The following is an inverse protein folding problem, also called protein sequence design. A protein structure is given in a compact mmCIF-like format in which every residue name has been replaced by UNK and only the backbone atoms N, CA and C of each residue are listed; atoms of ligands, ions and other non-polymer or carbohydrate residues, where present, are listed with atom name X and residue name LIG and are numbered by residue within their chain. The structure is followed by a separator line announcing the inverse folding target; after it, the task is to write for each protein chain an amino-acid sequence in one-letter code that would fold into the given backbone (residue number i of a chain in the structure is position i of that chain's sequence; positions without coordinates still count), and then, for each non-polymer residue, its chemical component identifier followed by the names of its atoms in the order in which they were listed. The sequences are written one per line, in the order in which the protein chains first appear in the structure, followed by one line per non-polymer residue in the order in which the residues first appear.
data_IF_350688458252
#
_entry.id   IF_350688458252
#
_cell.length_a   1.000
_cell.length_b   1.000
_cell.length_c   1.000
_cell.angle_alpha   90.00
_cell.angle_beta   90.00
_cell.angle_gamma   90.00
#
_symmetry.space_group_name_H-M   'P 1'
#
loop_
_entity.id
_entity.type
_entity.pdbx_description
1 polymer ?
#
# COMPACT_ATOMS: atom_id res chain seq x y z
N UNK A 1 33.89 19.67 13.88
CA UNK A 1 32.71 19.69 15.09
C UNK A 1 31.48 18.96 14.65
N UNK A 2 31.54 19.63 13.60
CA UNK A 2 30.16 18.77 12.79
C UNK A 2 29.59 17.78 12.56
N UNK A 3 30.71 16.41 12.60
CA UNK A 3 30.56 15.59 12.13
C UNK A 3 30.31 14.04 13.08
N UNK A 4 30.32 14.80 14.46
CA UNK A 4 30.37 14.43 15.72
C UNK A 4 28.85 14.44 16.29
N UNK A 5 27.77 15.15 15.90
CA UNK A 5 26.66 15.27 16.47
C UNK A 5 25.40 14.25 15.84
N UNK A 6 25.89 13.68 14.54
CA UNK A 6 25.09 12.71 13.59
C UNK A 6 25.07 11.68 13.83
N UNK A 7 26.41 11.00 14.29
CA UNK A 7 26.66 9.59 14.99
C UNK A 7 26.34 9.45 16.31
N UNK A 8 26.37 10.52 17.47
CA UNK A 8 26.06 10.82 18.91
C UNK A 8 24.21 10.41 18.87
N UNK A 9 23.78 10.98 17.96
CA UNK A 9 22.43 11.10 18.24
C UNK A 9 21.71 9.34 17.81
N UNK A 10 22.32 8.80 16.72
CA UNK A 10 22.20 7.21 16.51
C UNK A 10 22.44 6.74 17.51
N UNK A 11 23.76 6.95 18.23
CA UNK A 11 24.28 6.27 19.48
C UNK A 11 23.08 6.33 20.58
N UNK A 12 22.26 7.19 20.85
CA UNK A 12 20.82 7.23 21.81
C UNK A 12 20.13 6.72 21.43
N UNK A 13 20.12 6.71 19.95
CA UNK A 13 18.64 5.63 19.87
C UNK A 13 18.92 4.49 19.33
N UNK A 14 20.19 4.32 19.50
CA UNK A 14 20.92 2.81 19.62
C UNK A 14 20.78 1.99 20.99
N UNK A 15 21.00 3.05 22.21
CA UNK A 15 20.94 2.48 23.46
C UNK A 15 19.96 2.82 24.21
N UNK A 16 18.63 3.29 23.29
CA UNK A 16 17.54 3.02 23.80
C UNK A 16 16.80 1.96 23.65
N UNK A 17 17.36 1.04 22.39
CA UNK A 17 17.03 0.07 21.52
C UNK A 17 17.06 -1.14 22.12
N UNK A 18 18.23 -0.78 23.73
CA UNK A 18 18.57 -1.99 24.66
C UNK A 18 18.19 -2.06 26.09
N UNK A 19 16.94 -2.20 26.06
CA UNK A 19 16.30 -3.29 27.40
C UNK A 19 15.16 -3.60 27.08
N UNK A 20 15.29 -4.84 26.82
CA UNK A 20 14.35 -5.88 27.05
C UNK A 20 15.10 -7.65 27.05
N UNK A 21 15.66 -7.56 28.33
CA UNK A 21 16.03 -9.32 28.63
C UNK A 21 14.67 -9.31 29.05
N UNK A 22 13.62 -9.68 28.77
CA UNK A 22 12.60 -10.10 29.20
C UNK A 22 12.21 -11.93 28.82
N UNK A 23 12.34 -12.57 30.12
CA UNK A 23 12.50 -14.07 30.09
C UNK A 23 11.96 -14.69 28.20
N UNK A 24 12.79 -15.41 27.80
CA UNK A 24 11.86 -16.49 26.81
C UNK A 24 11.27 -17.49 27.34
N UNK A 25 9.66 -16.79 27.88
CA UNK A 25 8.54 -17.20 28.01
C UNK A 25 7.86 -17.93 26.63
N UNK A 26 7.60 -18.82 26.42
CA UNK A 26 6.80 -19.32 25.39
C UNK A 26 5.39 -19.79 25.96
N UNK A 27 4.59 -19.37 25.33
CA UNK A 27 2.95 -20.23 25.41
C UNK A 27 3.21 -21.38 24.83
N UNK A 28 1.90 -22.38 25.90
CA UNK A 28 2.18 -24.02 25.58
C UNK A 28 1.48 -24.35 24.08
N UNK A 29 2.27 -25.07 23.08
CA UNK A 29 1.23 -26.02 22.06
C UNK A 29 -0.01 -26.01 22.45
N UNK A 30 -1.09 -26.16 21.23
CA UNK A 30 -2.00 -26.63 21.10
C UNK A 30 -1.83 -28.02 21.56
N UNK A 31 -2.96 -28.72 22.23
CA UNK A 31 -3.25 -30.34 22.07
C UNK A 31 -2.97 -31.69 21.00
N UNK A 32 -3.28 -30.28 20.03
CA UNK A 32 -3.65 -31.30 18.86
C UNK A 32 -2.84 -30.45 17.46
N UNK A 33 -1.75 -30.22 17.79
CA UNK A 33 -0.75 -29.12 17.20
C UNK A 33 0.09 -30.21 16.09
N UNK A 34 0.38 -31.55 16.41
CA UNK A 34 1.08 -32.64 15.66
C UNK A 34 -0.36 -32.82 14.07
N UNK A 35 -1.29 -33.31 14.31
CA UNK A 35 -2.36 -33.43 13.74
C UNK A 35 -2.53 -32.65 12.86
N UNK A 36 -2.93 -31.04 13.08
CA UNK A 36 -2.96 -30.13 12.42
C UNK A 36 -2.14 -29.55 11.63
N UNK A 37 -0.76 -29.82 12.15
CA UNK A 37 1.08 -29.49 11.06
C UNK A 37 0.78 -30.64 9.66
N UNK A 38 0.57 -31.99 10.05
CA UNK A 38 0.59 -32.88 9.19
C UNK A 38 -0.75 -32.64 8.09
N UNK A 39 -2.14 -32.19 8.48
CA UNK A 39 -2.66 -31.40 7.36
C UNK A 39 -2.69 -30.84 6.73
N UNK A 40 -1.65 -29.52 7.33
CA UNK A 40 -1.21 -28.33 6.84
C UNK A 40 -0.10 -28.81 5.72
N UNK A 41 0.92 -30.15 6.09
CA UNK A 41 1.79 -30.66 5.42
C UNK A 41 1.18 -31.23 3.92
N UNK A 42 0.53 -31.82 4.23
CA UNK A 42 -0.11 -32.58 3.07
C UNK A 42 -0.83 -31.97 1.68
N UNK A 43 -0.43 -31.59 0.77
CA UNK A 43 -0.43 -31.37 -0.62
C UNK A 43 0.25 -29.54 -0.52
N UNK A 44 0.70 -29.38 0.62
CA UNK A 44 1.28 -27.90 0.76
C UNK A 44 2.20 -27.51 -0.30
N UNK A 45 3.18 -28.18 -1.36
CA UNK A 45 3.45 -27.65 -2.57
C UNK A 45 2.10 -27.57 -3.74
N UNK A 46 1.25 -28.05 -4.15
CA UNK A 46 0.39 -28.07 -4.63
C UNK A 46 -0.33 -26.64 -4.21
N UNK A 47 -0.82 -26.24 -2.68
CA UNK A 47 -1.80 -25.36 -2.35
C UNK A 47 -0.69 -23.94 -2.35
N UNK A 48 0.33 -24.31 -2.18
CA UNK A 48 1.32 -22.56 -1.92
C UNK A 48 1.86 -22.58 -3.44
N UNK A 49 2.04 -23.65 -4.66
CA UNK A 49 2.27 -23.42 -6.22
C UNK A 49 1.34 -22.42 -6.68
N UNK A 50 0.01 -22.85 -6.61
CA UNK A 50 -1.38 -22.36 -6.53
C UNK A 50 -1.56 -20.98 -6.20
N UNK A 51 -1.25 -20.57 -4.48
CA UNK A 51 -1.66 -19.35 -4.08
C UNK A 51 -0.51 -18.42 -5.00
N UNK A 52 1.00 -19.25 -5.42
CA UNK A 52 1.94 -17.83 -6.45
C UNK A 52 1.33 -17.46 -7.15
N UNK A 53 1.05 -18.98 -8.05
CA UNK A 53 0.59 -18.53 -9.30
C UNK A 53 -0.30 -17.13 -9.17
N UNK A 54 -1.65 -17.42 -7.90
CA UNK A 54 -2.81 -16.55 -8.13
C UNK A 54 -2.12 -15.04 -7.68
N UNK A 55 -0.66 -14.99 -6.80
CA UNK A 55 -0.49 -13.39 -6.51
C UNK A 55 0.34 -13.45 -7.66
N UNK A 56 0.75 -13.83 -8.22
CA UNK A 56 1.27 -13.53 -9.77
C UNK A 56 0.65 -12.98 -10.87
N UNK A 57 -0.51 -13.57 -10.97
CA UNK A 57 -1.56 -13.21 -12.01
C UNK A 57 -2.33 -12.41 -11.42
N UNK A 58 -3.08 -11.99 -10.53
CA UNK A 58 -3.77 -10.95 -9.66
C UNK A 58 -3.52 -9.97 -8.77
N UNK A 59 -2.37 -9.72 -8.09
CA UNK A 59 -1.60 -8.61 -7.82
C UNK A 59 -0.05 -8.60 -8.59
N UNK A 60 0.48 -8.64 -8.88
CA UNK A 60 1.58 -8.93 -9.99
C UNK A 60 1.69 -7.88 -10.99
N UNK A 61 0.67 -9.01 -12.15
CA UNK A 61 0.64 -8.30 -12.96
C UNK A 61 -0.61 -7.52 -13.81
N UNK A 62 -1.60 -7.36 -12.56
CA UNK A 62 -2.23 -5.91 -12.22
C UNK A 62 -1.11 -4.53 -11.96
N UNK A 63 -0.66 -5.03 -11.20
CA UNK A 63 0.25 -3.99 -10.45
C UNK A 63 1.09 -3.03 -11.55
N UNK A 64 1.76 -3.98 -12.62
CA UNK A 64 2.59 -3.35 -13.56
C UNK A 64 1.54 -2.93 -14.71
N UNK A 65 0.39 -3.46 -14.70
CA UNK A 65 -0.68 -2.91 -15.93
C UNK A 65 -1.07 -1.74 -15.80
N UNK A 66 -1.65 -1.72 -14.38
CA UNK A 66 -2.44 -0.04 -13.92
C UNK A 66 -1.22 1.04 -13.99
N UNK A 67 0.07 1.46 -14.15
CA UNK A 67 0.53 2.26 -14.55
C UNK A 67 0.84 2.36 -16.41
N UNK A 68 0.74 1.45 -16.82
CA UNK A 68 0.53 1.16 -18.32
C UNK A 68 -0.88 2.19 -18.97
N UNK A 69 -1.58 1.31 -17.95
CA UNK A 69 -3.34 2.27 -18.12
C UNK A 69 -3.32 4.04 -17.89
N UNK A 70 -2.33 4.25 -16.82
CA UNK A 70 -2.32 6.01 -16.63
C UNK A 70 -1.31 6.05 -17.57
N UNK A 71 -0.76 5.42 -18.08
CA UNK A 71 0.23 6.22 -18.85
C UNK A 71 0.21 6.03 -20.80
N UNK A 72 -1.22 5.81 -20.61
CA UNK A 72 -2.00 5.80 -22.29
C UNK A 72 -1.18 4.79 -22.93
N UNK A 73 -0.72 3.64 -22.17
CA UNK A 73 -0.09 2.79 -23.43
C UNK A 73 -1.79 1.41 -23.04
N UNK A 74 -2.86 1.59 -23.89
CA UNK A 74 -3.57 0.64 -23.45
C UNK A 74 -3.61 -0.46 -24.18
N UNK A 75 -3.04 -0.25 -25.00
CA UNK A 75 -3.15 -1.60 -26.10
C UNK A 75 -2.26 -3.03 -25.50
N UNK A 76 -1.39 -2.92 -24.74
CA UNK A 76 -0.88 -3.70 -23.45
C UNK A 76 -0.99 -3.80 -22.31
N UNK A 77 -1.66 -2.77 -21.89
CA UNK A 77 -2.66 -2.76 -20.91
C UNK A 77 -3.74 -4.17 -20.74
N UNK A 78 -4.23 -3.80 -21.58
CA UNK A 78 -5.45 -4.29 -22.00
C UNK A 78 -5.65 -6.03 -22.13
N UNK A 79 -3.97 -6.63 -23.00
CA UNK A 79 -3.89 -7.55 -23.24
C UNK A 79 -3.76 -8.38 -21.77
N UNK A 80 -2.90 -7.65 -20.91
CA UNK A 80 -2.17 -7.86 -19.71
C UNK A 80 -3.94 -8.37 -18.53
N UNK A 81 -4.61 -7.34 -18.62
CA UNK A 81 -5.68 -7.56 -18.02
C UNK A 81 -6.70 -8.31 -18.43
N UNK A 82 -6.63 -8.90 -19.88
CA UNK A 82 -7.33 -10.42 -20.15
C UNK A 82 -6.89 -11.49 -19.75
N UNK A 83 -5.24 -11.31 -19.79
CA UNK A 83 -4.81 -12.54 -19.26
C UNK A 83 -4.86 -13.05 -17.73
N UNK A 84 -4.93 -11.81 -16.97
CA UNK A 84 -5.80 -11.74 -15.34
C UNK A 84 -6.67 -11.85 -15.03
N UNK A 85 -7.73 -11.52 -16.06
CA UNK A 85 -9.39 -11.84 -16.17
C UNK A 85 -9.61 -13.03 -16.63
N UNK A 86 -8.91 -13.93 -17.28
CA UNK A 86 -9.05 -15.04 -17.93
C UNK A 86 -8.69 -16.03 -16.70
N UNK A 87 -7.62 -15.69 -16.04
CA UNK A 87 -7.46 -16.42 -14.72
C UNK A 87 -8.39 -16.21 -13.40
N UNK A 88 -8.90 -15.09 -13.28
CA UNK A 88 -9.42 -14.77 -12.22
C UNK A 88 -10.77 -15.29 -12.20
N UNK A 89 -11.41 -15.58 -13.44
CA UNK A 89 -12.30 -16.34 -13.71
C UNK A 89 -12.03 -17.50 -13.46
N UNK A 90 -11.11 -18.59 -14.26
CA UNK A 90 -10.94 -19.69 -13.77
C UNK A 90 -10.76 -20.18 -12.33
N UNK A 91 -10.09 -18.69 -11.88
CA UNK A 91 -10.38 -19.25 -9.98
C UNK A 91 -11.38 -18.97 -9.71
N UNK A 92 -11.88 -18.66 -9.90
CA UNK A 92 -13.89 -18.29 -9.46
C UNK A 92 -14.93 -19.82 -9.78
N UNK A 93 -13.83 -20.31 -10.75
CA UNK A 93 -15.36 -21.51 -11.18
C UNK A 93 -14.29 -23.24 -10.56
N UNK A 94 -13.22 -23.03 -10.83
CA UNK A 94 -12.28 -24.47 -11.25
C UNK A 94 -11.03 -24.09 -9.75
N UNK A 95 -10.20 -23.32 -9.85
CA UNK A 95 -8.98 -23.11 -8.96
C UNK A 95 -9.85 -23.07 -7.88
N UNK A 96 -10.04 -23.39 -6.36
CA UNK A 96 -10.08 -23.18 -5.10
C UNK A 96 -9.55 -23.39 -4.62
N UNK A 97 -9.75 -22.40 -3.43
CA UNK A 97 -8.92 -22.20 -1.75
C UNK A 97 -9.38 -23.18 -0.83
N UNK A 98 -9.28 -24.49 -0.92
CA UNK A 98 -9.87 -25.35 0.13
C UNK A 98 -8.56 -25.78 1.40
N UNK A 99 -9.29 -25.09 2.41
CA UNK A 99 -8.50 -25.94 4.11
C UNK A 99 -8.42 -27.10 3.28
N UNK A 100 -7.44 -27.89 4.56
CA UNK A 100 -6.99 -28.67 5.34
C UNK A 100 -8.60 -29.90 5.20
N UNK A 101 -9.40 -29.52 5.62
CA UNK A 101 -11.19 -30.33 5.92
C UNK A 101 -11.83 -29.70 4.68
N UNK A 102 -11.15 -29.59 3.64
CA UNK A 102 -11.99 -29.06 2.08
C UNK A 102 -12.81 -28.44 1.94
N UNK A 103 -12.76 -27.54 3.10
CA UNK A 103 -13.89 -26.11 3.28
C UNK A 103 -13.10 -25.34 2.29
N UNK A 104 -14.01 -23.96 1.70
CA UNK A 104 -13.51 -22.85 1.09
C UNK A 104 -14.30 -21.35 2.15
N UNK A 105 -14.06 -20.87 2.87
CA UNK A 105 -14.44 -19.81 3.52
C UNK A 105 -15.36 -18.94 2.14
N UNK A 106 -16.51 -18.60 2.19
CA UNK A 106 -17.49 -17.79 1.87
C UNK A 106 -17.36 -16.44 0.96
N UNK A 107 -16.51 -16.10 2.25
CA UNK A 107 -15.72 -15.14 1.95
C UNK A 107 -14.87 -14.88 0.34
N UNK A 108 -13.69 -15.77 0.64
CA UNK A 108 -13.07 -16.39 -0.54
C UNK A 108 -13.26 -16.34 -1.68
N UNK A 109 -14.44 -16.93 -1.65
CA UNK A 109 -15.42 -17.39 -2.94
C UNK A 109 -16.03 -16.33 -3.14
N UNK A 110 -16.81 -15.51 -2.52
CA UNK A 110 -17.19 -13.64 -2.90
C UNK A 110 -16.50 -13.14 -3.29
N UNK A 111 -15.35 -13.10 -2.94
CA UNK A 111 -13.96 -12.17 -3.53
C UNK A 111 -13.55 -12.66 -4.81
N UNK A 112 -13.29 -13.94 -5.20
CA UNK A 112 -13.44 -14.64 -5.98
C UNK A 112 -13.98 -14.16 -7.46
N UNK A 113 -15.73 -14.47 -7.24
CA UNK A 113 -16.56 -13.58 -8.27
C UNK A 113 -16.97 -12.52 -8.72
N UNK A 114 -16.41 -11.69 -7.61
CA UNK A 114 -16.39 -10.07 -7.20
C UNK A 114 -15.32 -9.45 -8.37
N UNK A 115 -13.76 -10.49 -7.92
CA UNK A 115 -12.70 -9.96 -9.13
C UNK A 115 -13.28 -10.40 -10.37
N UNK A 116 -13.30 -11.47 -10.71
CA UNK A 116 -13.87 -12.01 -11.96
C UNK A 116 -14.72 -11.00 -12.48
N UNK A 117 -15.92 -10.62 -11.81
CA UNK A 117 -16.89 -9.54 -12.79
C UNK A 117 -16.02 -8.32 -12.94
N UNK A 118 -15.05 -8.03 -12.07
CA UNK A 118 -14.50 -6.64 -12.30
C UNK A 118 -13.33 -6.31 -13.28
N UNK A 119 -12.76 -7.61 -13.31
CA UNK A 119 -12.03 -7.51 -14.62
C UNK A 119 -12.79 -7.42 -15.79
N UNK A 120 -14.25 -8.04 -16.18
CA UNK A 120 -15.10 -8.00 -17.04
C UNK A 120 -15.64 -6.60 -17.45
N UNK A 121 -15.64 -6.11 -16.13
CA UNK A 121 -16.19 -4.34 -16.52
C UNK A 121 -14.72 -3.69 -16.80
N UNK A 122 -13.78 -4.02 -16.09
CA UNK A 122 -12.84 -2.75 -16.70
C UNK A 122 -12.08 -3.22 -18.34
N UNK A 123 -12.00 -4.28 -18.42
CA UNK A 123 -12.06 -4.54 -19.97
C UNK A 123 -12.89 -4.10 -21.22
N UNK A 124 -14.37 -3.81 -20.21
CA UNK A 124 -15.34 -3.74 -21.05
C UNK A 124 -15.37 -2.06 -20.90
N UNK A 125 -14.78 -1.46 -20.13
CA UNK A 125 -14.11 -0.06 -19.70
C UNK A 125 -13.14 0.39 -20.75
N UNK A 126 -12.00 -0.37 -20.83
CA UNK A 126 -11.15 -0.28 -21.47
C UNK A 126 -11.40 0.02 -22.75
N UNK A 127 -11.82 -0.93 -23.51
CA UNK A 127 -12.36 -1.14 -25.13
C UNK A 127 -12.91 0.28 -25.42
N UNK A 128 -14.26 0.70 -24.81
CA UNK A 128 -15.09 1.61 -24.86
C UNK A 128 -14.30 3.47 -24.51
N UNK A 129 -13.10 3.19 -23.76
CA UNK A 129 -12.17 4.71 -23.50
C UNK A 129 -11.49 4.47 -24.40
N UNK A 130 -11.11 3.79 -25.31
CA UNK A 130 -10.24 4.17 -26.06
C UNK A 130 -10.91 4.02 -27.45
N UNK A 131 -11.96 3.61 -27.84
CA UNK A 131 -13.11 4.66 -28.85
C UNK A 131 -13.42 5.65 -28.78
N UNK A 132 -13.64 6.02 -27.02
CA UNK A 132 -13.73 7.61 -27.32
C UNK A 132 -13.06 8.23 -27.21
N UNK A 133 -11.83 8.09 -27.26
CA UNK A 133 -10.84 8.96 -27.42
C UNK A 133 -10.60 9.03 -29.19
N UNK A 134 -10.71 8.13 -30.02
CA UNK A 134 -11.21 8.55 -31.44
C UNK A 134 -11.93 9.55 -31.82
N UNK A 135 -13.36 9.62 -30.88
CA UNK A 135 -14.80 10.31 -31.63
C UNK A 135 -15.03 11.36 -30.80
N UNK A 136 -13.84 11.26 -29.56
CA UNK A 136 -13.99 12.77 -28.81
C UNK A 136 -14.19 14.04 -29.53
N UNK A 137 -13.26 14.08 -30.37
CA UNK A 137 -14.20 15.76 -31.23
C UNK A 137 -15.49 15.62 -31.66
N UNK A 138 -16.07 14.89 -32.46
CA UNK A 138 -17.16 14.68 -33.06
C UNK A 138 -18.37 14.44 -32.02
N UNK A 139 -18.33 14.19 -30.73
CA UNK A 139 -19.04 13.90 -29.69
C UNK A 139 -19.03 15.26 -28.53
N UNK A 140 -18.23 16.03 -29.01
CA UNK A 140 -18.13 17.31 -28.12
C UNK A 140 -19.30 18.14 -27.70
N UNK A 141 -19.92 18.62 -28.91
CA UNK A 141 -21.19 19.03 -28.46
C UNK A 141 -22.26 17.82 -28.48
N UNK A 142 -22.49 16.96 -28.46
CA UNK A 142 -23.85 16.43 -28.52
C UNK A 142 -23.96 15.37 -26.97
N UNK A 143 -24.85 15.40 -26.90
CA UNK A 143 -26.27 14.75 -25.41
C UNK A 143 -25.43 13.79 -25.09
N UNK A 144 -24.71 13.07 -25.94
CA UNK A 144 -24.39 11.68 -25.56
C UNK A 144 -23.07 11.47 -25.03
N UNK A 145 -22.11 12.93 -24.95
CA UNK A 145 -21.06 13.12 -23.94
C UNK A 145 -21.71 12.50 -22.40
N UNK A 146 -22.83 12.56 -21.95
CA UNK A 146 -23.13 12.53 -20.34
C UNK A 146 -23.18 10.88 -20.29
N UNK A 147 -24.07 10.24 -21.63
CA UNK A 147 -23.86 8.35 -21.32
C UNK A 147 -22.51 8.30 -21.55
N UNK A 148 -21.58 8.71 -22.07
CA UNK A 148 -20.31 8.35 -22.60
C UNK A 148 -19.68 8.67 -21.17
N UNK A 149 -19.73 9.81 -20.50
CA UNK A 149 -18.70 9.93 -19.38
C UNK A 149 -18.26 8.71 -18.43
N UNK A 150 -19.20 7.85 -18.08
CA UNK A 150 -18.64 6.81 -17.09
C UNK A 150 -17.68 5.93 -18.05
N UNK A 151 -17.53 5.95 -19.27
CA UNK A 151 -16.88 5.12 -20.10
C UNK A 151 -15.64 6.40 -20.65
N UNK A 152 -15.15 6.93 -19.76
CA UNK A 152 -14.07 7.79 -19.86
C UNK A 152 -12.53 6.87 -19.99
N UNK A 153 -11.78 7.51 -20.58
CA UNK A 153 -9.95 6.98 -20.35
C UNK A 153 -9.44 7.08 -18.60
N UNK A 154 -10.32 8.16 -18.01
CA UNK A 154 -10.26 8.41 -16.50
C UNK A 154 -10.81 7.39 -16.03
N UNK A 155 -12.30 6.45 -16.07
CA UNK A 155 -12.72 5.74 -15.31
C UNK A 155 -12.01 4.56 -15.62
N UNK A 156 -11.43 4.34 -16.95
CA UNK A 156 -10.71 2.90 -16.63
C UNK A 156 -9.41 3.14 -16.22
N UNK A 157 -8.47 4.50 -16.08
CA UNK A 157 -7.55 4.21 -15.12
C UNK A 157 -7.42 3.77 -13.80
N UNK A 158 -8.87 4.94 -13.27
CA UNK A 158 -9.32 4.50 -11.70
C UNK A 158 -9.79 2.78 -11.44
N UNK A 159 -10.35 2.26 -12.24
CA UNK A 159 -10.84 1.30 -12.87
C UNK A 159 -10.13 0.09 -12.30
N UNK A 160 -8.50 0.17 -13.33
CA UNK A 160 -6.91 -0.61 -13.70
C UNK A 160 -6.26 -0.55 -12.14
N UNK A 161 -6.40 0.73 -11.26
CA UNK A 161 -5.74 1.24 -9.84
C UNK A 161 -6.71 0.20 -9.17
N UNK A 162 -8.29 0.03 -9.23
CA UNK A 162 -8.81 -0.42 -7.68
C UNK A 162 -8.78 -2.47 -8.34
N UNK A 163 -8.38 -2.50 -9.13
CA UNK A 163 -8.04 -3.91 -9.63
C UNK A 163 -6.71 -4.14 -8.61
N UNK A 164 -5.79 -3.43 -8.29
CA UNK A 164 -4.38 -3.86 -7.96
C UNK A 164 -4.50 -4.10 -6.52
N UNK A 165 -5.71 -3.25 -6.09
CA UNK A 165 -6.57 -3.48 -4.17
C UNK A 165 -6.94 -4.56 -4.29
N UNK A 166 -7.79 -4.64 -5.34
CA UNK A 166 -9.10 -5.85 -5.18
C UNK A 166 -8.46 -7.02 -5.29
N UNK A 167 -7.39 -7.32 -6.06
CA UNK A 167 -6.34 -8.34 -6.32
C UNK A 167 -5.64 -8.68 -4.87
N UNK A 168 -4.52 -7.68 -4.20
CA UNK A 168 -4.28 -7.49 -3.06
C UNK A 168 -4.83 -8.32 -1.85
N UNK A 169 -6.26 -7.83 -1.66
CA UNK A 169 -7.25 -8.06 -0.98
C UNK A 169 -7.75 -9.67 -1.18
N UNK A 170 -7.77 -9.70 -2.08
CA UNK A 170 -8.12 -11.52 -2.81
C UNK A 170 -7.02 -12.64 -2.51
N UNK A 171 -5.86 -12.02 -2.46
CA UNK A 171 -4.29 -12.85 -2.09
C UNK A 171 -3.99 -13.08 -0.87
N UNK A 172 -4.82 -12.09 -0.01
CA UNK A 172 -4.58 -12.02 1.31
C UNK A 172 -5.79 -13.08 1.78
N UNK A 173 -6.82 -12.83 1.48
CA UNK A 173 -8.02 -14.01 1.58
C UNK A 173 -7.81 -15.77 1.66
N UNK A 174 -7.03 -15.68 0.63
CA UNK A 174 -6.76 -16.71 -0.24
C UNK A 174 -5.58 -17.49 0.93
N UNK A 175 -4.53 -16.43 1.46
CA UNK A 175 -3.98 -17.14 2.57
C UNK A 175 -5.16 -17.48 3.70
N UNK A 176 -5.60 -16.76 4.20
CA UNK A 176 -7.02 -16.72 5.45
C UNK A 176 -7.63 -18.20 4.94
N UNK A 177 -7.97 -18.73 3.70
CA UNK A 177 -8.54 -19.36 3.44
C UNK A 177 -7.86 -21.16 2.99
N UNK A 178 -6.53 -21.08 2.56
CA UNK A 178 -5.74 -22.37 2.43
C UNK A 178 -5.58 -22.59 3.79
N UNK A 179 -5.24 -21.51 5.25
CA UNK A 179 -4.84 -22.24 6.34
C UNK A 179 -6.13 -22.57 7.22
N UNK A 180 -6.95 -22.17 6.46
CA UNK A 180 -8.65 -22.63 7.35
C UNK A 180 -8.92 -21.54 8.45
N UNK A 181 -8.51 -19.87 8.57
CA UNK A 181 -8.30 -19.34 9.93
C UNK A 181 -9.80 -17.92 9.59
N UNK A 182 -9.86 -17.41 10.42
CA UNK A 182 -10.83 -16.55 10.75
C UNK A 182 -12.28 -17.15 10.34
N UNK A 183 -12.82 -18.01 10.95
CA UNK A 183 -13.46 -18.74 11.00
C UNK A 183 -14.86 -18.79 12.29
N UNK A 184 -16.14 -18.45 12.59
CA UNK A 184 -16.47 -18.37 13.50
C UNK A 184 -16.28 -17.08 14.46
N UNK A 185 -15.76 -17.33 15.94
CA UNK A 185 -15.25 -16.20 17.05
C UNK A 185 -14.53 -15.56 16.51
N UNK A 186 -13.67 -15.93 15.57
CA UNK A 186 -12.13 -15.29 15.29
C UNK A 186 -12.62 -14.12 14.23
N UNK A 187 -13.60 -14.81 13.70
CA UNK A 187 -13.74 -13.75 12.42
C UNK A 187 -13.33 -11.92 12.98
N UNK A 188 -14.12 -11.95 13.96
CA UNK A 188 -14.19 -10.33 14.42
C UNK A 188 -12.59 -9.77 14.62
N UNK A 189 -11.77 -10.67 14.95
CA UNK A 189 -9.90 -10.64 15.48
C UNK A 189 -9.49 -10.58 14.05
N UNK A 190 -9.74 -11.49 13.47
CA UNK A 190 -9.16 -11.15 12.07
C UNK A 190 -9.28 -9.91 11.17
N UNK A 191 -10.75 -9.85 10.80
CA UNK A 191 -11.25 -8.47 10.34
C UNK A 191 -10.56 -7.16 11.11
N UNK A 192 -9.90 -7.36 12.09
CA UNK A 192 -9.80 -5.88 12.78
C UNK A 192 -8.18 -5.86 12.40
N UNK A 193 -7.23 -7.41 12.74
CA UNK A 193 -6.23 -6.93 12.03
C UNK A 193 -5.65 -6.76 10.21
N UNK A 194 -6.71 -7.57 9.84
CA UNK A 194 -6.46 -7.42 8.23
C UNK A 194 -6.53 -5.77 8.11
N UNK A 195 -7.94 -5.52 8.60
CA UNK A 195 -7.78 -4.08 8.17
C UNK A 195 -6.92 -2.72 8.58
N UNK A 196 -6.60 -2.60 9.61
CA UNK A 196 -5.94 -2.20 10.57
C UNK A 196 -4.38 -1.83 10.04
N UNK A 197 -4.01 -3.75 9.67
CA UNK A 197 -2.66 -3.78 8.71
C UNK A 197 -2.94 -3.65 7.24
N UNK A 198 -4.01 -3.41 7.03
CA UNK A 198 -3.57 -2.76 5.42
C UNK A 198 -3.63 -1.68 5.36
N UNK A 199 -4.09 -0.73 6.52
CA UNK A 199 -4.67 0.64 6.71
C UNK A 199 -2.86 1.23 6.61
N UNK A 200 -2.38 0.42 7.56
CA UNK A 200 -0.96 0.80 7.98
C UNK A 200 0.27 0.42 6.24
N UNK A 201 -0.27 -0.09 5.50
CA UNK A 201 0.25 -0.80 4.21
C UNK A 201 -0.26 0.48 2.86
N UNK A 202 -1.20 1.12 2.94
CA UNK A 202 -1.86 2.30 2.26
C UNK A 202 -1.29 3.45 2.54
N UNK A 203 -0.97 3.44 3.97
CA UNK A 203 -0.37 4.61 4.41
C UNK A 203 1.02 4.92 3.85
N UNK A 204 1.82 3.60 4.13
CA UNK A 204 3.14 3.43 3.39
C UNK A 204 3.33 3.68 2.41
N UNK A 205 2.26 3.28 1.31
CA UNK A 205 2.55 3.33 -0.36
C UNK A 205 1.85 4.90 -0.24
N UNK A 206 1.16 5.89 0.72
CA UNK A 206 1.35 7.27 0.24
C UNK A 206 1.87 8.00 0.69
N UNK A 207 2.92 7.96 1.43
CA UNK A 207 4.39 7.84 1.83
C UNK A 207 4.97 7.96 0.76
N UNK A 208 5.63 6.81 0.11
CA UNK A 208 6.17 6.27 -0.25
C UNK A 208 5.73 6.90 -2.22
N UNK A 209 4.57 7.02 -2.39
CA UNK A 209 4.17 8.18 -3.70
C UNK A 209 4.28 9.08 -3.05
N UNK A 210 4.28 10.12 -2.16
CA UNK A 210 4.50 11.75 -1.81
C UNK A 210 6.32 11.86 -1.72
N UNK A 211 7.07 10.69 -1.66
CA UNK A 211 8.50 11.38 -1.36
C UNK A 211 8.90 10.74 -3.04
N UNK A 212 8.52 9.46 -4.12
CA UNK A 212 8.81 9.22 -5.07
C UNK A 212 8.21 10.06 -6.27
N UNK A 213 6.99 10.53 -6.41
CA UNK A 213 6.39 11.49 -7.18
C UNK A 213 6.81 12.51 -7.73
N UNK A 214 7.80 13.29 -8.73
CA UNK A 214 8.51 14.87 -7.93
C UNK A 214 7.54 16.30 -8.16
N UNK A 215 5.94 15.85 -8.57
CA UNK A 215 5.01 16.72 -8.47
C UNK A 215 4.18 17.33 -7.00
N UNK A 216 4.33 15.44 -6.40
CA UNK A 216 3.78 15.78 -5.14
C UNK A 216 4.93 16.15 -4.16
N UNK A 217 5.99 15.48 -4.39
CA UNK A 217 7.13 15.81 -3.64
C UNK A 217 7.64 17.58 -3.24
N UNK A 218 7.79 17.80 -4.48
CA UNK A 218 7.82 19.03 -4.91
C UNK A 218 6.39 20.23 -5.53
N UNK A 219 5.38 20.04 -4.84
CA UNK A 219 4.14 20.37 -5.34
C UNK A 219 4.43 21.72 -4.96
N UNK A 220 4.17 22.50 -6.33
CA UNK A 220 4.18 23.90 -5.93
C UNK A 220 2.49 24.52 -5.88
N UNK A 221 1.63 23.52 -5.23
CA UNK A 221 -0.16 23.74 -4.46
C UNK A 221 0.02 24.74 -3.37
N UNK A 222 -0.91 24.72 -3.00
CA UNK A 222 -1.51 25.07 -1.63
C UNK A 222 -1.26 24.85 -0.54
N UNK A 223 -0.90 23.56 -0.49
CA UNK A 223 -1.05 22.40 0.48
C UNK A 223 0.79 21.98 0.22
N UNK A 224 1.32 21.47 1.93
CA UNK A 224 2.38 20.60 2.27
C UNK A 224 2.51 19.42 2.08
N UNK A 225 3.43 18.44 2.03
CA UNK A 225 3.02 16.93 2.33
C UNK A 225 2.14 16.51 3.22
N UNK A 226 2.89 17.28 4.59
CA UNK A 226 1.96 17.47 6.11
C UNK A 226 0.52 17.35 5.82
N UNK A 227 0.00 18.74 5.01
CA UNK A 227 -1.29 18.43 5.34
C UNK A 227 -1.80 17.53 4.47
N UNK A 228 -1.59 16.79 3.71
CA UNK A 228 -1.86 15.87 2.70
C UNK A 228 -2.25 14.53 3.92
N UNK A 229 -0.67 14.11 4.49
CA UNK A 229 -0.74 12.82 5.22
C UNK A 229 -1.48 13.71 6.37
N UNK A 230 -1.68 14.69 7.23
CA UNK A 230 -2.52 14.93 8.39
C UNK A 230 -3.92 14.71 7.98
N UNK A 231 -4.49 15.05 6.58
CA UNK A 231 -5.82 14.67 5.82
C UNK A 231 -6.23 12.83 5.82
N UNK A 232 -5.14 11.99 5.48
CA UNK A 232 -5.47 10.57 5.60
C UNK A 232 -5.11 10.22 7.26
N UNK A 233 -4.50 10.46 7.89
CA UNK A 233 -4.49 9.94 9.70
C UNK A 233 -6.30 11.17 9.68
N UNK A 234 -6.75 12.27 9.70
CA UNK A 234 -7.62 12.24 10.10
C UNK A 234 -9.04 11.92 9.93
N UNK A 235 -9.51 11.38 8.11
CA UNK A 235 -10.31 10.47 7.42
C UNK A 235 -10.28 9.37 8.40
N UNK A 236 -9.09 8.57 8.01
CA UNK A 236 -8.88 7.34 9.07
C UNK A 236 -9.10 7.22 10.72
N UNK A 237 -8.75 8.36 11.21
CA UNK A 237 -9.23 8.33 12.26
C UNK A 237 -11.19 8.33 12.73
N UNK A 238 -11.27 9.32 11.97
CA UNK A 238 -12.70 9.16 12.07
C UNK A 238 -13.51 8.11 11.65
N UNK A 239 -13.31 7.27 10.70
CA UNK A 239 -13.86 6.17 10.43
C UNK A 239 -13.64 5.36 11.51
N UNK A 240 -12.53 4.80 11.98
CA UNK A 240 -12.26 3.88 13.07
C UNK A 240 -12.76 4.32 14.29
N UNK A 241 -12.76 5.98 14.96
CA UNK A 241 -13.58 5.95 16.03
C UNK A 241 -14.90 5.40 16.11
N UNK A 242 -15.74 5.79 14.90
CA UNK A 242 -17.14 5.20 14.85
C UNK A 242 -17.66 3.92 13.79
N UNK A 243 -16.66 3.15 13.75
CA UNK A 243 -16.49 2.10 13.23
C UNK A 243 -16.32 0.43 14.27
N UNK A 244 -15.58 1.03 14.94
CA UNK A 244 -14.75 -0.37 16.12
C UNK A 244 -16.08 -0.48 16.78
N UNK A 245 -16.69 0.15 17.50
CA UNK A 245 -18.02 -0.33 18.88
C UNK A 245 -18.85 -0.53 18.09
N UNK A 246 -19.72 -1.30 18.46
CA UNK A 246 -21.10 -1.66 18.01
C UNK A 246 -22.16 -1.13 18.45
N UNK A 247 -23.14 -0.30 18.40
CA UNK A 247 -23.65 0.31 19.51
C UNK A 247 -24.60 -0.84 20.19
N UNK A 248 -24.50 -1.93 20.22
CA UNK A 248 -25.20 -2.44 20.37
C UNK A 248 -24.91 -3.98 21.11
N UNK A 249 -23.62 -3.58 21.36
CA UNK A 249 -22.74 -4.47 22.47
C UNK A 249 -22.17 -3.73 23.38
N UNK A 250 -21.81 -4.26 24.89
CA UNK A 250 -21.31 -3.59 26.15
C UNK A 250 -19.67 -3.49 25.38
N UNK A 251 -19.48 -2.24 26.17
CA UNK A 251 -18.04 -1.84 25.92
C UNK A 251 -16.88 -2.70 26.35
N UNK A 252 -16.57 -3.68 25.57
CA UNK A 252 -14.90 -4.46 25.98
C UNK A 252 -13.79 -3.17 26.55
N UNK A 253 -12.71 -3.76 27.02
CA UNK A 253 -11.49 -3.36 26.83
C UNK A 253 -10.33 -2.93 25.74
N UNK A 254 -10.61 -3.93 24.70
CA UNK A 254 -10.18 -3.39 23.71
C UNK A 254 -10.91 -2.63 22.75
N UNK A 255 -12.39 -2.65 22.62
CA UNK A 255 -13.05 -1.42 22.41
C UNK A 255 -12.67 0.20 22.33
N UNK A 256 -12.43 0.65 23.63
CA UNK A 256 -12.00 0.95 24.17
C UNK A 256 -10.69 1.71 23.64
N UNK A 257 -9.22 0.96 23.57
CA UNK A 257 -8.10 1.20 23.53
C UNK A 257 -8.38 1.70 21.89
N UNK A 258 -9.24 0.81 21.37
CA UNK A 258 -9.09 1.04 19.57
C UNK A 258 -9.99 2.32 19.60
N UNK A 259 -10.67 2.39 20.21
CA UNK A 259 -11.88 3.60 19.37
C UNK A 259 -10.74 4.97 19.79
N UNK A 260 -10.25 5.19 21.60
CA UNK A 260 -9.43 5.81 21.50
C UNK A 260 -8.02 6.02 21.04
N UNK A 261 -7.51 5.66 20.46
CA UNK A 261 -6.64 5.61 19.06
C UNK A 261 -7.05 6.03 17.59
N UNK A 262 -7.87 5.72 17.22
CA UNK A 262 -9.37 6.49 16.50
C UNK A 262 -9.26 8.00 16.53
N UNK A 263 -9.62 8.61 18.14
CA UNK A 263 -9.76 9.49 18.35
C UNK A 263 -8.84 10.13 18.68
N UNK A 264 -7.39 9.84 18.62
CA UNK A 264 -6.43 10.90 18.69
C UNK A 264 -5.84 10.88 17.33
N UNK A 265 -5.99 9.81 16.30
CA UNK A 265 -5.77 10.20 15.12
C UNK A 265 -6.47 11.58 14.69
N UNK A 266 -7.98 10.79 14.31
CA UNK A 266 -8.47 12.43 14.15
C UNK A 266 -8.04 13.96 14.47
N UNK A 267 -8.26 14.10 15.89
CA UNK A 267 -7.77 15.26 16.70
C UNK A 267 -6.63 15.43 16.72
N UNK A 268 -5.31 14.54 16.06
CA UNK A 268 -4.15 15.17 15.94
C UNK A 268 -3.78 15.44 14.53
N UNK A 269 -4.63 14.56 13.46
CA UNK A 269 -4.67 15.06 12.43
C UNK A 269 -5.31 16.38 11.95
N UNK A 270 -6.40 16.31 12.46
CA UNK A 270 -7.32 18.26 12.53
C UNK A 270 -6.03 19.37 13.15
N UNK A 271 -5.49 18.81 13.90
CA UNK A 271 -4.29 20.00 14.52
C UNK A 271 -3.07 20.02 13.37
N UNK A 272 -2.65 18.91 12.67
CA UNK A 272 -1.73 18.76 11.99
C UNK A 272 -2.43 19.60 10.36
N UNK A 273 -3.22 19.76 10.33
CA UNK A 273 -3.90 20.30 9.25
C UNK A 273 -3.86 21.89 9.53
N UNK A 274 -4.38 22.11 10.44
CA UNK A 274 -4.52 23.68 11.22
C UNK A 274 -3.02 23.97 10.87
N UNK A 275 -1.80 23.49 11.52
CA UNK A 275 -0.36 23.97 11.49
C UNK A 275 0.27 24.10 10.04
N UNK A 276 -0.14 23.14 9.53
CA UNK A 276 0.42 23.26 8.16
C UNK A 276 -0.26 23.86 7.15
N UNK A 277 -1.40 24.40 7.38
CA UNK A 277 -2.07 25.61 6.45
C UNK A 277 -0.58 26.60 5.64
N UNK A 278 -1.07 27.18 4.44
CA UNK A 278 0.05 27.89 3.95
C UNK A 278 1.16 27.26 3.78
N UNK A 279 1.40 26.21 3.30
CA UNK A 279 2.51 25.40 3.30
C UNK A 279 3.54 24.97 4.14
N UNK A 280 2.92 25.46 5.56
CA UNK A 280 4.00 25.00 6.98
C UNK A 280 4.30 23.81 6.86
N UNK A 281 6.17 23.14 7.09
CA UNK A 281 5.73 21.69 7.38
C UNK A 281 5.50 21.69 9.00
N UNK A 282 5.09 20.61 9.53
CA UNK A 282 4.18 19.72 10.63
C UNK A 282 4.54 18.33 11.14
N UNK A 283 5.21 18.17 12.30
CA UNK A 283 5.38 16.57 13.11
C UNK A 283 3.97 15.98 13.49
N UNK A 284 3.14 16.96 13.22
CA UNK A 284 2.10 16.00 14.10
C UNK A 284 1.43 14.44 13.41
N UNK A 285 1.47 14.02 11.96
CA UNK A 285 1.55 12.94 12.07
C UNK A 285 2.54 11.89 12.19
N UNK A 286 3.96 12.76 12.39
CA UNK A 286 4.82 11.53 12.99
C UNK A 286 4.96 11.57 14.48
N UNK A 287 4.47 12.40 15.65
CA UNK A 287 3.85 12.37 16.77
C UNK A 287 2.89 11.19 17.18
N UNK A 288 1.01 11.02 16.42
CA UNK A 288 0.63 10.20 15.97
C UNK A 288 1.03 9.01 16.12
N UNK A 289 1.89 8.65 15.62
CA UNK A 289 2.45 7.20 15.28
C UNK A 289 3.20 6.90 16.26
N UNK A 290 3.66 7.98 17.04
CA UNK A 290 5.03 7.95 18.09
C UNK A 290 3.55 7.33 19.31
N UNK A 291 3.23 8.42 19.56
CA UNK A 291 1.79 7.90 20.82
C UNK A 291 1.34 6.58 20.18
N UNK A 292 0.59 6.27 19.58
CA UNK A 292 0.30 5.09 18.75
C UNK A 292 0.78 3.94 19.29
N UNK A 293 2.36 4.29 18.58
CA UNK A 293 3.01 2.85 18.94
C UNK A 293 3.47 2.93 20.90
N UNK A 294 3.58 3.68 20.94
CA UNK A 294 3.67 3.62 22.74
C UNK A 294 2.69 2.74 23.31
N UNK A 295 1.26 3.36 22.79
CA UNK A 295 0.41 2.20 23.46
C UNK A 295 0.26 1.13 23.37
N UNK A 296 0.65 1.05 21.53
CA UNK A 296 0.30 -0.59 21.27
C UNK A 296 1.91 -1.40 22.15
N UNK A 297 2.56 -0.73 22.35
CA UNK A 297 4.06 -1.77 23.03
C UNK A 297 3.28 -1.85 24.85
N UNK A 298 2.13 -1.30 25.07
CA UNK A 298 1.94 -1.90 26.51
C UNK A 298 0.87 -2.83 25.75
N UNK A 299 0.33 -3.09 24.65
CA UNK A 299 -0.96 -3.69 24.55
C UNK A 299 -0.99 -5.48 24.50
N UNK A 300 -1.32 -5.45 26.18
CA UNK A 300 -1.40 -7.06 26.67
C UNK A 300 -1.95 -7.76 25.76
N UNK A 301 -2.15 -9.03 25.17
CA UNK A 301 -2.82 -9.94 24.47
C UNK A 301 -2.77 -11.26 25.37
N UNK A 302 -3.79 -12.29 24.91
CA UNK A 302 -3.89 -13.66 25.42
C UNK A 302 -2.26 -14.40 25.42
N UNK A 303 -2.16 -14.41 24.30
CA UNK A 303 -0.19 -15.41 24.21
C UNK A 303 0.66 -14.13 24.35
N UNK A 304 1.44 -14.41 25.05
CA UNK A 304 2.71 -13.85 25.30
C UNK A 304 3.86 -14.00 23.84
N UNK A 305 3.47 -14.71 23.23
CA UNK A 305 4.02 -14.33 21.24
C UNK A 305 3.37 -12.94 21.08
N UNK A 306 2.13 -13.16 21.20
CA UNK A 306 1.47 -12.10 20.31
C UNK A 306 1.45 -10.77 20.96
N UNK A 307 1.74 -10.30 22.35
CA UNK A 307 2.05 -9.53 23.11
C UNK A 307 3.21 -9.21 22.97
N UNK A 308 4.41 -9.84 22.78
CA UNK A 308 5.63 -9.32 22.09
C UNK A 308 5.62 -8.71 20.90
N UNK A 309 5.06 -9.54 19.32
CA UNK A 309 4.63 -9.05 18.23
C UNK A 309 4.14 -7.82 18.36
N UNK A 310 2.90 -7.65 19.10
CA UNK A 310 2.68 -6.06 19.50
C UNK A 310 3.82 -5.29 20.02
N UNK A 311 4.54 -5.27 20.61
CA UNK A 311 4.81 -4.73 20.96
C UNK A 311 6.39 -4.13 20.27
N UNK A 312 6.80 -4.66 19.07
CA UNK A 312 7.59 -4.90 18.51
C UNK A 312 7.20 -3.98 17.20
N UNK A 313 6.13 -4.16 16.80
CA UNK A 313 5.07 -3.63 15.93
C UNK A 313 4.78 -1.68 16.59
N UNK A 314 4.65 -1.75 17.83
CA UNK A 314 4.75 -0.05 18.59
C UNK A 314 6.10 0.09 18.33
N UNK A 315 7.69 -0.24 18.87
CA UNK A 315 8.88 -0.27 18.58
C UNK A 315 8.72 0.29 16.55
N UNK A 316 8.43 -0.46 16.06
CA UNK A 316 8.73 0.52 14.80
C UNK A 316 7.80 1.44 14.52
N UNK A 317 6.62 1.67 14.90
CA UNK A 317 5.64 3.34 14.49
C UNK A 317 6.48 4.31 15.45
N UNK A 318 6.86 3.73 16.66
CA UNK A 318 8.18 4.41 17.31
C UNK A 318 9.16 5.13 16.34
N UNK A 319 10.08 4.73 15.99
CA UNK A 319 10.66 4.68 15.36
C UNK A 319 10.61 5.10 13.61
N UNK A 320 9.96 4.61 13.14
CA UNK A 320 9.65 5.62 12.09
C UNK A 320 8.72 7.30 12.39
N UNK A 321 7.87 7.32 13.30
CA UNK A 321 7.54 8.66 13.59
C UNK A 321 8.83 9.45 14.35
N UNK A 322 9.93 8.95 14.56
CA UNK A 322 10.81 10.04 15.19
C UNK A 322 11.84 9.50 13.49
N UNK A 323 11.74 8.88 12.34
CA UNK A 323 12.73 8.94 11.21
C UNK A 323 12.08 10.22 10.81
N UNK A 324 10.53 10.16 10.52
CA UNK A 324 9.95 11.36 9.86
C UNK A 324 10.40 12.89 10.52
N UNK A 325 10.06 12.61 12.04
CA UNK A 325 10.96 14.49 12.32
C UNK A 325 11.93 14.74 12.42
N UNK A 326 12.79 12.89 12.08
CA UNK A 326 14.37 13.70 11.63
C UNK A 326 14.64 14.13 10.77
N UNK A 327 14.00 13.38 9.47
CA UNK A 327 13.23 13.66 8.10
C UNK A 327 13.16 15.55 8.10
N UNK A 328 12.44 15.79 8.81
CA UNK A 328 11.45 17.31 8.45
C UNK A 328 12.60 17.96 9.24
N UNK A 329 13.28 17.75 10.21
CA UNK A 329 13.69 18.99 11.12
C UNK A 329 15.52 19.00 10.66
N UNK A 330 15.79 17.75 10.28
CA UNK A 330 17.72 17.86 10.44
C UNK A 330 17.80 17.36 8.90
N UNK A 331 17.00 16.90 8.33
CA UNK A 331 17.61 16.40 6.76
C UNK A 331 16.93 17.45 5.73
N UNK A 332 15.67 17.77 6.09
CA UNK A 332 15.20 18.97 5.10
C UNK A 332 15.20 20.29 5.74
N UNK A 333 15.55 20.40 6.69
CA UNK A 333 15.32 22.21 7.59
C UNK A 333 13.55 22.57 6.99
N UNK A 334 12.83 21.84 7.28
CA UNK A 334 11.33 22.30 6.55
C UNK A 334 11.30 22.45 5.53
N UNK A 335 12.09 22.31 4.44
CA UNK A 335 11.89 22.45 2.91
C UNK A 335 11.47 20.90 2.62
N UNK A 336 10.77 21.03 1.68
CA UNK A 336 9.71 19.84 0.80
C UNK A 336 10.57 18.99 0.18
N UNK A 337 12.42 19.69 -0.39
CA UNK A 337 13.11 18.65 -0.89
C UNK A 337 14.25 19.04 -0.46
N UNK A 338 15.30 17.97 -0.70
CA UNK A 338 16.97 18.69 -0.50
C UNK A 338 17.44 19.31 -1.69
N UNK A 339 17.87 20.18 -1.56
CA UNK A 339 18.75 21.60 -2.56
C UNK A 339 18.90 21.00 -3.81
N UNK A 340 19.46 19.56 -3.79
CA UNK A 340 19.73 18.91 -5.02
C UNK A 340 18.62 18.04 -5.84
N UNK A 341 17.30 17.94 -4.93
CA UNK A 341 15.87 17.71 -5.84
C UNK A 341 16.15 16.12 -5.66
N UNK A 342 17.69 15.07 -4.76
CA UNK A 342 17.64 14.29 -4.83
C UNK A 342 16.95 13.54 -3.47
N UNK A 343 16.67 12.19 -3.81
CA UNK A 343 16.23 11.44 -2.67
C UNK A 343 17.34 10.88 -2.00
N UNK A 344 17.22 11.07 -0.34
CA UNK A 344 18.07 10.56 0.51
C UNK A 344 17.46 8.91 1.14
N UNK A 345 18.32 8.18 0.84
CA UNK A 345 18.10 6.60 1.62
C UNK A 345 17.34 7.10 3.02
N UNK A 346 17.76 7.73 3.68
CA UNK A 346 17.04 8.15 4.92
C UNK A 346 15.45 8.38 4.92
N UNK A 347 14.77 8.73 3.83
CA UNK A 347 13.71 9.21 3.42
C UNK A 347 13.09 8.14 3.23
N UNK A 348 13.20 7.13 2.70
CA UNK A 348 12.81 5.71 2.45
C UNK A 348 12.18 5.07 4.51
N UNK A 349 12.81 5.60 4.87
CA UNK A 349 12.67 4.89 6.39
C UNK A 349 10.95 5.45 7.13
N UNK A 350 10.54 6.68 6.80
CA UNK A 350 9.29 6.21 7.66
C UNK A 350 8.16 5.85 6.53
N UNK A 351 8.38 5.11 5.35
CA UNK A 351 7.35 4.38 4.32
C UNK A 351 7.76 2.90 4.78
N UNK A 352 9.20 2.72 4.86
CA UNK A 352 9.16 1.66 5.11
C UNK A 352 8.80 0.97 6.59
N UNK A 353 8.93 1.73 7.70
CA UNK A 353 8.39 1.59 8.95
C UNK A 353 6.67 1.56 8.73
N UNK A 354 5.65 1.96 8.50
CA UNK A 354 4.38 1.98 8.08
C UNK A 354 4.46 0.11 7.20
N UNK A 355 5.38 0.15 6.32
CA UNK A 355 5.38 -1.11 5.67
C UNK A 355 5.19 -2.17 6.69
N UNK A 356 6.28 -1.89 7.28
CA UNK A 356 6.53 -3.08 8.16
C UNK A 356 5.65 -3.11 9.14
N UNK A 357 5.45 -1.93 9.81
CA UNK A 357 3.89 -1.92 11.01
C UNK A 357 2.77 -2.70 10.44
N UNK A 358 2.61 -2.44 9.11
CA UNK A 358 1.05 -3.04 8.38
C UNK A 358 1.37 -4.55 8.20
N UNK A 359 2.59 -5.10 7.93
CA UNK A 359 2.98 -6.30 7.28
C UNK A 359 2.54 -7.06 9.49
N UNK A 360 3.67 -6.29 9.99
CA UNK A 360 3.11 -7.24 11.25
C UNK A 360 1.70 -7.22 11.99
N UNK A 361 0.98 -6.72 11.75
CA UNK A 361 -0.72 -6.11 12.21
C UNK A 361 -0.90 -6.88 11.72
N UNK A 362 -0.99 -7.45 10.51
CA UNK A 362 -1.70 -8.57 9.57
C UNK A 362 -1.40 -9.83 10.29
N UNK A 363 -0.21 -9.66 10.30
CA UNK A 363 0.09 -11.01 10.89
C UNK A 363 0.15 -11.59 12.49
N UNK A 364 -0.27 -10.59 12.92
CA UNK A 364 -0.47 -10.85 14.36
C UNK A 364 -2.00 -11.54 14.60
N UNK A 365 -2.76 -11.63 13.88
CA UNK A 365 -3.73 -12.70 14.18
C UNK A 365 -3.88 -14.13 15.23
N UNK A 366 -4.69 -14.33 16.03
CA UNK A 366 -4.70 -15.71 16.91
C UNK A 366 -4.43 -16.88 16.61
N UNK A 367 -4.70 -17.04 15.38
CA UNK A 367 -4.94 -18.50 14.73
C UNK A 367 -3.40 -18.36 13.87
N UNK A 368 -2.91 -17.23 13.62
CA UNK A 368 -1.58 -17.56 12.91
C UNK A 368 -0.40 -17.63 14.25
N UNK A 369 -0.99 -16.77 14.91
CA UNK A 369 0.62 -16.93 15.79
C UNK A 369 0.16 -18.00 16.96
N UNK A 370 -1.15 -18.83 16.92
CA UNK A 370 -0.93 -20.24 17.83
C UNK A 370 -0.47 -21.22 16.74
N UNK A 371 -0.42 -21.41 15.19
CA UNK A 371 0.23 -21.63 14.31
C UNK A 371 1.68 -22.02 14.51
N UNK A 372 1.74 -20.49 14.82
CA UNK A 372 3.52 -20.32 14.94
C UNK A 372 4.30 -21.26 16.24
N UNK A 373 3.49 -20.78 16.92
CA UNK A 373 3.74 -21.71 18.32
C UNK A 373 3.71 -23.37 18.08
N UNK A 374 2.88 -23.52 18.01
CA UNK A 374 2.48 -25.04 17.49
C UNK A 374 3.55 -25.49 16.29
N UNK A 375 4.52 -24.57 15.32
CA UNK A 375 5.26 -24.59 14.93
C UNK A 375 7.02 -25.11 15.85
N UNK A 376 6.66 -24.96 16.83
CA UNK A 376 7.81 -24.52 17.85
C UNK A 376 8.56 -23.29 17.38
N UNK A 377 8.18 -22.06 16.69
CA UNK A 377 9.01 -21.07 16.17
C UNK A 377 8.78 -19.86 16.89
N UNK A 378 9.87 -19.19 17.82
CA UNK A 378 9.69 -18.02 18.90
C UNK A 378 9.25 -16.68 18.12
N UNK A 379 8.53 -15.57 19.11
CA UNK A 379 8.18 -14.52 18.15
C UNK A 379 8.89 -13.72 17.39
N UNK A 380 10.96 -13.75 18.00
CA UNK A 380 11.88 -13.53 17.40
C UNK A 380 11.97 -13.97 15.49
N UNK A 381 12.01 -15.52 15.18
CA UNK A 381 12.04 -15.73 14.34
C UNK A 381 10.73 -15.36 13.49
N UNK A 382 9.32 -15.51 13.84
CA UNK A 382 8.74 -15.41 13.36
C UNK A 382 8.69 -13.85 12.66
N UNK A 383 9.38 -13.02 13.60
CA UNK A 383 9.16 -11.53 13.05
C UNK A 383 9.99 -11.23 12.23
N UNK A 384 10.91 -11.96 12.28
CA UNK A 384 12.33 -11.95 11.16
C UNK A 384 11.50 -12.41 9.83
N UNK A 385 10.50 -13.25 9.53
CA UNK A 385 10.01 -13.51 8.40
C UNK A 385 8.81 -12.47 8.50
N UNK A 386 8.22 -11.68 8.85
CA UNK A 386 7.17 -10.77 8.58
C UNK A 386 8.28 -9.51 8.17
N UNK A 387 9.17 -9.16 8.65
CA UNK A 387 9.94 -8.71 7.90
C UNK A 387 11.05 -8.60 6.96
N UNK A 388 11.01 -9.46 6.58
CA UNK A 388 11.51 -10.25 5.30
C UNK A 388 10.07 -9.84 4.47
N UNK A 389 8.67 -10.25 4.59
CA UNK A 389 7.50 -9.93 3.31
C UNK A 389 7.47 -8.48 3.37
N UNK A 390 7.56 -7.76 4.64
CA UNK A 390 7.83 -6.08 4.13
C UNK A 390 8.71 -5.64 3.47
N UNK A 391 9.96 -6.17 3.68
CA UNK A 391 10.93 -5.89 2.34
C UNK A 391 10.41 -6.05 0.85
N UNK A 392 9.84 -7.08 0.99
CA UNK A 392 9.58 -8.15 -0.51
C UNK A 392 8.27 -6.88 -0.82
N UNK A 393 7.36 -6.22 0.02
CA UNK A 393 6.02 -5.46 -0.08
C UNK A 393 6.59 -4.38 -1.01
N UNK A 394 7.12 -3.83 0.10
CA UNK A 394 7.90 -2.47 -0.11
C UNK A 394 8.56 -2.38 -1.25
N UNK A 395 9.44 -3.15 -2.08
CA UNK A 395 9.98 -3.66 -3.14
C UNK A 395 9.10 -4.14 -3.88
N UNK A 396 8.45 -4.17 -4.17
CA UNK A 396 7.23 -4.34 -5.52
C UNK A 396 6.51 -3.24 -5.30
N UNK A 397 6.05 -2.48 -4.91
CA UNK A 397 5.46 -1.56 -4.58
C UNK A 397 6.38 -0.15 -4.75
N UNK A 398 7.92 0.13 -4.49
CA UNK A 398 8.27 0.86 -4.55
C UNK A 398 9.09 0.73 -6.40
N UNK A 399 9.18 -0.45 -6.79
CA UNK A 399 9.00 -0.83 -8.36
C UNK A 399 8.10 -0.77 -9.21
N UNK A 400 6.95 -0.58 -8.73
CA UNK A 400 5.82 -0.22 -9.64
C UNK A 400 5.68 1.05 -9.57
N UNK A 401 6.08 1.97 -8.56
CA UNK A 401 5.90 3.31 -8.59
C UNK A 401 7.48 3.63 -9.53
N UNK A 402 8.14 2.68 -9.80
CA UNK A 402 9.72 3.28 -10.48
C UNK A 402 9.11 3.51 -11.96
N UNK A 403 8.34 2.26 -12.20
CA UNK A 403 7.94 1.44 -13.53
C UNK A 403 6.69 2.93 -14.29
N UNK A 404 5.94 3.01 -13.06
CA UNK A 404 5.10 4.04 -13.44
C UNK A 404 6.00 5.54 -14.33
N UNK A 405 6.54 5.81 -13.39
CA UNK A 405 7.78 7.25 -13.67
C UNK A 405 8.19 7.13 -15.10
N UNK A 406 9.10 5.80 -15.05
CA UNK A 406 9.67 5.36 -16.61
C UNK A 406 8.52 5.31 -17.45
N UNK A 407 7.50 5.11 -17.29
CA UNK A 407 6.25 4.76 -18.70
C UNK A 407 6.04 6.33 -19.15
N UNK A 408 5.97 7.54 -17.88
CA UNK A 408 5.83 8.42 -18.46
C UNK A 408 6.65 9.64 -18.54
N UNK A 409 7.87 9.02 -18.81
CA UNK A 409 9.13 10.09 -18.87
C UNK A 409 9.35 11.21 -17.93
N UNK A 410 9.74 10.53 -16.36
CA UNK A 410 9.49 11.65 -15.12
C UNK A 410 10.66 10.64 -14.62
N UNK A 411 11.77 11.39 -14.54
CA UNK A 411 12.58 10.98 -13.20
C UNK A 411 12.06 11.51 -12.00
N UNK A 412 12.95 10.62 -11.08
CA UNK A 412 12.47 11.09 -10.09
C UNK A 412 13.36 12.25 -9.14
N UNK A 413 14.80 12.20 -9.72
CA UNK A 413 15.54 13.67 -9.25
C UNK A 413 14.75 14.92 -9.90
N UNK A 414 13.77 15.01 -10.59
CA UNK A 414 13.04 15.76 -10.92
C UNK A 414 12.37 15.92 -12.37
N UNK A 415 11.37 17.23 -12.56
CA UNK A 415 11.11 17.35 -13.98
C UNK A 415 11.09 17.41 -15.41
N UNK A 416 12.73 17.51 -14.85
CA UNK A 416 13.85 18.56 -16.02
C UNK A 416 14.79 17.98 -16.76
N UNK A 417 14.75 16.35 -17.47
CA UNK A 417 15.81 15.46 -17.76
C UNK A 417 15.44 15.13 -19.16
N UNK A 418 13.99 15.02 -19.74
CA UNK A 418 13.76 14.29 -20.90
C UNK A 418 13.20 15.28 -22.25
N UNK A 419 13.38 16.67 -21.99
CA UNK A 419 12.86 17.58 -23.02
C UNK A 419 14.17 18.23 -23.37
N UNK A 420 15.48 18.34 -22.57
CA UNK A 420 16.82 18.38 -23.17
C UNK A 420 17.34 17.64 -23.79
N UNK A 421 17.17 16.51 -23.77
CA UNK A 421 17.86 15.37 -24.27
C UNK A 421 17.10 14.64 -26.04
N UNK A 422 15.46 14.87 -25.66
CA UNK A 422 15.48 15.18 -27.20
C UNK A 422 15.47 16.45 -27.91
N UNK A 423 15.42 17.23 -27.35
CA UNK A 423 15.86 18.74 -27.89
C UNK A 423 17.01 18.56 -28.41
N UNK A 424 18.33 18.24 -27.91
CA UNK A 424 19.69 17.48 -28.18
C UNK A 424 19.31 17.03 -29.40
N UNK A 425 18.96 15.55 -29.30
CA UNK A 425 18.69 14.79 -30.19
C UNK A 425 18.10 15.20 -31.75
N UNK A 426 17.20 16.17 -31.15
CA UNK A 426 16.25 17.11 -32.64
C UNK A 426 17.60 17.90 -32.92
N UNK A 427 17.98 18.20 -32.53
CA UNK A 427 19.54 19.15 -32.94
C UNK A 427 20.23 18.49 -33.96
N UNK A 428 20.63 17.35 -33.47
CA UNK A 428 21.35 16.39 -33.93
C UNK A 428 21.20 15.90 -35.59
N UNK A 429 19.75 15.51 -35.90
CA UNK A 429 19.66 15.76 -37.09
C UNK A 429 19.55 16.76 -38.39
N UNK A 430 20.30 16.10 -39.09
CA UNK A 430 21.37 17.11 -40.73
C UNK A 430 19.46 17.70 -41.08
N UNK A 431 19.79 18.90 -41.09
CA UNK A 431 18.61 19.91 -41.96
C UNK A 431 18.30 19.27 -43.31
N UNK A 432 17.85 18.11 -43.71
CA UNK A 432 17.29 17.45 -45.06
C UNK A 432 16.16 16.81 -45.04
N UNK A 433 15.05 17.69 -45.50
CA UNK A 433 13.52 17.38 -46.02
C UNK A 433 13.05 18.18 -45.58
N UNK A 434 12.90 19.58 -45.98
CA UNK A 434 11.65 20.31 -45.58
C UNK A 434 11.97 21.08 -46.89
N UNK A 435 11.41 20.70 -48.19
CA UNK A 435 11.08 21.19 -49.24
C UNK A 435 9.92 20.34 -50.00
N UNK A 436 8.77 20.65 -49.98
CA UNK A 436 8.34 21.28 -50.95
C UNK A 436 6.33 21.18 -50.50
N UNK A 437 5.87 22.89 -50.02
CA UNK A 437 4.97 23.05 -50.86
C UNK A 437 4.28 24.16 -50.48
N UNK A 438 4.92 25.58 -51.29
CA UNK A 438 4.55 26.97 -51.47
C UNK A 438 2.83 27.00 -51.83
N UNK A 439 1.79 27.11 -51.17
CA UNK A 439 0.62 27.42 -52.26
C UNK A 439 0.41 29.26 -52.12
N UNK A 440 1.05 30.58 -52.74
CA UNK A 440 0.74 31.36 -53.15
C UNK A 440 -0.93 32.00 -52.44
N UNK A 441 -0.79 32.79 -51.57
CA UNK A 441 -1.96 33.60 -51.73
C UNK A 441 -1.61 35.19 -52.11
N UNK A 442 -1.62 35.58 -53.14
CA UNK A 442 -2.01 36.70 -53.98
C UNK A 442 -3.44 36.33 -54.24
N UNK A 443 -4.36 37.38 -54.28
CA UNK A 443 -5.43 37.72 -54.98
C UNK A 443 -6.35 38.74 -54.29
N UNK A 444 -6.00 40.01 -54.25
CA UNK A 444 -6.76 41.06 -54.02
C UNK A 444 -8.34 41.29 -53.92
N UNK A 445 -9.01 41.28 -53.22
CA UNK A 445 -10.17 42.56 -53.11
C UNK A 445 -10.67 42.14 -51.95
#
# INVERSE_FOLDING_TARGET
MAAIGRTQLMLVALLLTIYAADGMQMDLESENAADQLAALQKDSFSRGSHWVISLVMLVIVPSYTAPLAIANRHGLAVILQIISGAYALLEAIILRFNDPTGHENKTSRGTAWFLAIFYVITIFNAGSAYYTLRIYEKLRHSNWRFILAPLSSTTYKILSCLLVVCGFVKSAINIVALLGFCYDDHTGQCNAHGIMGMSFVVYGFVMAMMLMIPWLRVNNGKFSQEFYDSTVITVWGIINTFTEHRPWEPWSHGDYQHTAMGILFWACGMLGMFLSWGRRRSFLPALTLIFTGYAMSQHAQHMIVSTKVHAFFGYVLMIGGLARIMEISFLLDDQDAAPDNKIRGFQYAPSFALMLAGCLFMGATEEQLQLVVDMGADHSSYTMVLISAACVLDLWLLSTLQWYLHLSGISTDGYQKLQEEDIELRNLEPAQEQSEFILDSDTEF
#
